data_IF_234743499273
#
_entry.id   IF_234743499273
#
_cell.length_a   1.000
_cell.length_b   1.000
_cell.length_c   1.000
_cell.angle_alpha   90.00
_cell.angle_beta   90.00
_cell.angle_gamma   90.00
#
_symmetry.space_group_name_H-M   'P 1'
#
loop_
_entity.id
_entity.type
_entity.pdbx_description
1 polymer ?
#
# COMPACT_ATOMS: atom_id res chain seq x y z
N UNK A 1 2.86 -13.03 10.75
CA UNK A 1 2.68 -12.36 9.10
C UNK A 1 1.54 -12.15 8.20
N UNK A 2 1.30 -11.97 6.92
CA UNK A 2 0.25 -11.45 6.12
C UNK A 2 -0.60 -13.17 6.22
N UNK A 3 0.03 -14.10 5.61
CA UNK A 3 -0.63 -15.33 5.43
C UNK A 3 -1.16 -16.27 7.14
N UNK A 4 -0.51 -15.90 8.20
CA UNK A 4 -0.97 -16.24 9.56
C UNK A 4 -2.09 -15.72 9.69
N UNK A 5 -2.47 -14.16 9.25
CA UNK A 5 -3.00 -13.42 10.24
C UNK A 5 -4.49 -13.62 8.95
N UNK A 6 -4.54 -13.95 8.09
CA UNK A 6 -5.87 -14.04 7.15
C UNK A 6 -6.16 -15.89 6.44
N UNK A 7 -5.09 -16.76 7.33
CA UNK A 7 -5.34 -18.12 6.69
C UNK A 7 -5.05 -18.42 5.14
N UNK A 8 -4.91 -17.51 4.38
CA UNK A 8 -4.19 -17.57 3.45
C UNK A 8 -2.87 -17.99 2.90
N UNK A 9 -2.83 -18.34 1.86
CA UNK A 9 -1.00 -19.28 1.34
C UNK A 9 -0.31 -18.09 1.10
N UNK A 10 0.60 -18.33 1.12
CA UNK A 10 1.86 -16.86 1.61
C UNK A 10 2.03 -16.40 0.51
N UNK A 11 2.22 -17.33 -1.01
CA UNK A 11 1.84 -16.89 -2.07
C UNK A 11 0.83 -15.85 -2.82
N UNK A 12 -0.09 -16.08 -2.50
CA UNK A 12 -1.18 -15.12 -2.75
C UNK A 12 -1.44 -14.18 -1.84
N UNK A 13 -1.08 -14.40 -1.21
CA UNK A 13 -0.93 -12.97 0.45
C UNK A 13 0.12 -12.08 -0.03
N UNK A 14 0.89 -12.37 -0.70
CA UNK A 14 2.27 -11.68 -0.86
C UNK A 14 1.68 -11.19 -2.04
N UNK A 15 1.18 -11.61 -2.75
CA UNK A 15 0.96 -10.85 -4.37
C UNK A 15 -0.38 -9.81 -4.28
N UNK A 16 -1.33 -10.01 -3.28
CA UNK A 16 -2.20 -9.07 -2.48
C UNK A 16 -1.51 -7.61 -2.24
N UNK A 17 -0.08 -8.33 -1.58
CA UNK A 17 0.55 -7.30 -0.60
C UNK A 17 0.94 -6.51 -1.73
N UNK A 18 1.94 -6.83 -2.80
CA UNK A 18 2.47 -5.92 -3.74
C UNK A 18 1.25 -5.31 -4.34
N UNK A 19 0.46 -5.75 -4.64
CA UNK A 19 -0.58 -5.30 -5.59
C UNK A 19 -1.30 -4.22 -5.05
N UNK A 20 -1.23 -4.34 -3.76
CA UNK A 20 -1.73 -2.66 -2.60
C UNK A 20 -0.98 -1.71 -3.38
N UNK A 21 0.39 -2.13 -2.95
CA UNK A 21 1.60 -1.16 -2.60
C UNK A 21 1.61 -0.88 -4.01
N UNK A 22 1.52 -1.21 -5.31
CA UNK A 22 1.04 -1.06 -6.78
C UNK A 22 0.27 -0.03 -7.01
N UNK A 23 -0.88 -0.32 -6.15
CA UNK A 23 -2.39 0.39 -6.37
C UNK A 23 -2.20 1.78 -5.94
N UNK A 24 -1.50 1.95 -4.64
CA UNK A 24 -1.63 3.02 -3.93
C UNK A 24 0.02 4.08 -4.51
N UNK A 25 1.17 3.71 -4.83
CA UNK A 25 1.95 4.28 -5.62
C UNK A 25 3.15 4.04 -4.29
N UNK A 26 3.17 3.38 -3.07
CA UNK A 26 3.89 3.62 -1.92
C UNK A 26 5.05 2.98 -2.82
N UNK A 27 5.39 1.82 -3.47
CA UNK A 27 6.83 1.56 -4.29
C UNK A 27 7.69 3.13 -4.65
N UNK A 28 6.34 3.21 -5.51
CA UNK A 28 7.08 4.88 -5.96
C UNK A 28 7.42 5.62 -5.15
N UNK A 29 6.80 6.14 -4.15
CA UNK A 29 7.19 6.77 -2.34
C UNK A 29 8.39 6.43 -2.07
N UNK A 30 8.36 4.85 -1.69
CA UNK A 30 9.83 4.57 -1.48
C UNK A 30 10.93 4.40 -2.09
N UNK A 31 10.61 4.86 -3.50
CA UNK A 31 11.69 4.85 -4.20
C UNK A 31 12.37 6.34 -4.20
N UNK A 32 11.37 7.53 -4.52
CA UNK A 32 11.08 9.15 -4.35
C UNK A 32 12.23 8.81 -2.84
N UNK A 33 12.02 8.70 -1.81
CA UNK A 33 12.56 8.47 -0.52
C UNK A 33 13.95 8.37 -0.54
N UNK A 34 14.29 7.02 -0.63
CA UNK A 34 15.58 6.79 -1.26
C UNK A 34 17.06 7.85 -2.13
N UNK A 35 16.16 8.63 -2.71
CA UNK A 35 16.96 10.03 -3.49
C UNK A 35 16.54 11.23 -2.72
N UNK A 36 16.53 11.34 -1.31
CA UNK A 36 16.67 12.20 -0.58
C UNK A 36 17.62 12.39 0.12
N UNK A 37 18.50 13.71 -0.31
CA UNK A 37 20.08 13.90 0.78
C UNK A 37 19.58 14.67 1.67
N UNK A 38 19.13 14.69 3.13
CA UNK A 38 18.68 15.30 4.17
C UNK A 38 19.81 14.91 4.78
N UNK A 39 20.13 16.53 5.32
CA UNK A 39 21.33 17.09 5.63
C UNK A 39 21.05 16.89 7.32
N UNK A 40 19.87 17.20 8.21
CA UNK A 40 19.00 17.27 9.05
C UNK A 40 19.13 16.14 9.79
N UNK A 41 20.06 15.63 11.18
CA UNK A 41 19.18 13.89 11.84
C UNK A 41 18.04 13.57 12.01
N UNK A 42 16.94 14.79 12.43
CA UNK A 42 15.53 14.98 12.30
C UNK A 42 15.14 14.31 11.22
N UNK A 43 15.01 15.28 10.41
CA UNK A 43 15.03 14.63 9.05
C UNK A 43 14.79 13.34 8.06
N UNK A 44 16.44 12.73 8.79
CA UNK A 44 16.37 11.55 8.09
C UNK A 44 15.56 10.26 9.43
N UNK A 45 15.71 10.81 10.05
CA UNK A 45 14.62 9.78 11.58
C UNK A 45 12.85 9.94 11.27
N UNK A 46 12.68 11.13 10.73
CA UNK A 46 10.78 11.13 10.51
C UNK A 46 11.09 10.50 9.31
N UNK A 47 12.11 10.41 8.16
CA UNK A 47 11.78 9.87 7.09
C UNK A 47 11.59 8.15 7.08
N UNK A 48 12.68 7.85 7.48
CA UNK A 48 12.63 6.12 8.00
C UNK A 48 12.05 5.84 8.19
N UNK A 49 11.03 6.25 9.89
CA UNK A 49 9.99 6.03 10.29
C UNK A 49 8.54 6.04 10.02
N UNK A 50 8.59 7.04 9.13
CA UNK A 50 7.23 6.80 7.72
C UNK A 50 7.59 6.17 7.35
N UNK A 51 8.66 5.31 6.60
CA UNK A 51 8.74 4.26 5.64
C UNK A 51 8.14 2.80 6.38
N UNK A 52 9.11 3.01 7.46
CA UNK A 52 8.72 1.43 8.25
C UNK A 52 7.13 1.56 8.64
N UNK A 53 6.52 2.85 8.90
CA UNK A 53 5.32 3.06 9.10
C UNK A 53 4.11 2.74 7.50
N UNK A 54 5.13 3.33 6.44
CA UNK A 54 4.53 2.38 5.18
C UNK A 54 3.99 1.15 5.21
N UNK A 55 5.08 0.67 5.49
CA UNK A 55 5.08 -0.93 5.59
C UNK A 55 4.09 -1.75 6.04
N UNK A 56 3.51 -1.02 7.07
CA UNK A 56 2.54 -1.89 8.02
C UNK A 56 1.30 -1.08 7.27
N UNK A 57 1.21 -0.09 6.65
CA UNK A 57 -0.17 0.36 6.59
C UNK A 57 -0.43 -0.34 5.27
N UNK A 58 0.72 -0.62 4.20
CA UNK A 58 0.29 -1.74 3.00
C UNK A 58 0.21 -2.83 3.72
N UNK A 59 0.31 -3.41 4.61
CA UNK A 59 -0.12 -4.86 5.19
C UNK A 59 -1.29 -4.46 5.52
N UNK A 60 -2.37 -4.03 6.38
CA UNK A 60 -3.39 -3.58 6.97
C UNK A 60 -4.18 -3.33 5.76
N UNK A 61 -3.72 -2.71 4.24
CA UNK A 61 -4.83 -2.51 3.26
C UNK A 61 -4.88 -3.81 2.95
N UNK A 62 -3.38 -4.58 2.48
CA UNK A 62 -4.03 -6.26 2.33
C UNK A 62 -4.68 -6.80 2.61
N UNK A 63 -4.72 -6.84 4.26
CA UNK A 63 -5.06 -7.55 5.12
C UNK A 63 -6.92 -7.26 4.97
N UNK A 64 -7.01 -6.14 4.56
CA UNK A 64 -8.26 -5.44 4.43
C UNK A 64 -8.96 -6.02 2.95
N UNK A 65 -8.43 -6.13 1.82
CA UNK A 65 -8.34 -6.58 0.70
C UNK A 65 -8.55 -8.15 0.80
N UNK A 66 -7.79 -9.03 1.56
CA UNK A 66 -8.08 -10.32 1.60
C UNK A 66 -9.56 -10.72 2.24
N UNK A 67 -9.72 -10.27 3.23
CA UNK A 67 -10.77 -10.27 3.87
C UNK A 67 -12.17 -9.86 3.50
N UNK A 68 -12.34 -8.84 2.86
CA UNK A 68 -13.18 -8.51 1.96
C UNK A 68 -13.25 -9.46 0.56
N UNK A 69 -12.12 -9.89 0.00
CA UNK A 69 -12.57 -11.18 -0.95
C UNK A 69 -12.97 -12.59 -0.32
N UNK A 70 -12.73 -12.65 1.33
CA UNK A 70 -13.24 -13.53 1.78
C UNK A 70 -12.34 -15.25 1.85
N UNK A 71 -12.79 -16.36 1.25
CA UNK A 71 -11.77 -17.64 1.37
C UNK A 71 -11.06 -17.62 0.20
N UNK A 72 -9.75 -18.48 0.68
CA UNK A 72 -8.57 -18.20 -0.95
C UNK A 72 -9.41 -19.06 -1.68
N UNK A 73 -8.96 -18.38 -2.75
CA UNK A 73 -9.67 -19.19 -4.36
C UNK A 73 -9.12 -20.49 -4.45
N UNK A 74 -10.07 -21.47 -4.49
CA UNK A 74 -10.27 -23.23 -4.13
C UNK A 74 -9.56 -23.36 -5.70
N UNK A 75 -8.42 -24.16 -5.43
CA UNK A 75 -8.19 -24.98 -7.06
C UNK A 75 -6.99 -24.81 -7.55
N UNK A 76 -5.80 -24.80 -7.35
CA UNK A 76 -4.65 -24.69 -8.30
C UNK A 76 -3.33 -25.36 -6.95
N UNK A 77 -3.07 -26.82 -7.37
CA UNK A 77 -1.60 -26.92 -6.81
C UNK A 77 -0.58 -26.20 -7.95
N UNK A 78 0.12 -25.40 -7.10
CA UNK A 78 0.87 -24.46 -7.89
C UNK A 78 1.11 -23.67 -9.55
N UNK A 79 -0.46 -23.13 -9.78
CA UNK A 79 -0.83 -22.12 -9.74
C UNK A 79 -1.09 -21.07 -9.03
N UNK A 80 -0.01 -19.84 -8.82
CA UNK A 80 -0.07 -18.26 -9.29
C UNK A 80 -1.62 -17.96 -10.06
N UNK A 81 -2.34 -17.90 -8.38
CA UNK A 81 -3.61 -16.89 -8.76
C UNK A 81 -3.43 -15.32 -7.91
N UNK A 82 -1.45 -15.47 -8.87
CA UNK A 82 -1.10 -13.79 -8.75
C UNK A 82 -1.36 -12.94 -9.74
N UNK A 83 -2.72 -13.55 -10.93
CA UNK A 83 -2.96 -12.64 -11.73
C UNK A 83 -4.30 -11.97 -11.01
N UNK A 84 -5.08 -12.47 -10.11
CA UNK A 84 -6.26 -12.55 -9.29
C UNK A 84 -5.75 -11.36 -8.82
N UNK A 85 -4.57 -10.81 -7.53
CA UNK A 85 -4.29 -10.10 -7.07
C UNK A 85 -4.68 -8.71 -7.54
N UNK A 86 -4.22 -7.97 -8.30
CA UNK A 86 -4.50 -7.04 -8.92
C UNK A 86 -6.07 -6.65 -9.10
N UNK A 87 -7.21 -7.54 -9.48
CA UNK A 87 -8.17 -7.94 -9.48
C UNK A 87 -9.16 -7.96 -8.44
N UNK A 88 -8.73 -8.36 -6.91
CA UNK A 88 -9.35 -8.79 -5.72
C UNK A 88 -8.84 -6.95 -5.15
N UNK A 89 -7.94 -6.08 -5.12
CA UNK A 89 -7.30 -4.55 -5.08
C UNK A 89 -8.34 -3.70 -5.43
N UNK A 90 -8.37 -3.83 -7.02
CA UNK A 90 -9.88 -3.35 -7.54
C UNK A 90 -11.18 -3.33 -6.91
N UNK A 91 -11.54 -4.83 -7.09
CA UNK A 91 -12.72 -5.02 -6.52
C UNK A 91 -12.87 -4.41 -4.76
N UNK A 92 -12.21 -4.58 -3.89
CA UNK A 92 -12.11 -4.15 -2.74
C UNK A 92 -11.91 -2.28 -2.78
N UNK A 93 -11.05 -1.80 -3.56
CA UNK A 93 -11.57 -0.08 -4.11
C UNK A 93 -12.56 0.38 -4.37
N UNK A 94 -13.14 -0.66 -5.60
CA UNK A 94 -14.58 0.13 -5.64
C UNK A 94 -15.94 -0.20 -4.89
N UNK A 95 -15.49 -1.08 -3.73
CA UNK A 95 -16.54 -1.17 -2.71
C UNK A 95 -16.04 -0.44 -1.47
N UNK A 96 -14.84 0.62 -1.97
CA UNK A 96 -14.21 1.87 -0.60
C UNK A 96 -14.28 3.03 -1.63
N UNK A 97 -14.76 3.11 -2.75
CA UNK A 97 -14.50 4.26 -3.96
C UNK A 97 -14.55 5.22 -3.11
N UNK A 98 -15.42 6.25 -2.47
CA UNK A 98 -15.82 7.53 -1.27
C UNK A 98 -13.88 7.68 -0.52
N UNK A 99 -13.37 6.42 -0.47
CA UNK A 99 -12.04 6.64 0.53
C UNK A 99 -11.34 6.42 -0.45
N UNK A 100 -11.27 5.59 -0.93
CA UNK A 100 -10.31 5.24 -1.90
C UNK A 100 -9.69 6.55 -3.35
N UNK A 101 -10.40 6.62 -3.59
CA UNK A 101 -10.56 8.08 -4.45
C UNK A 101 -10.21 9.12 -3.98
N UNK A 102 -10.19 9.83 -2.74
CA UNK A 102 -9.83 11.17 -2.45
C UNK A 102 -8.40 10.58 -2.33
N UNK A 103 -7.66 9.57 -1.44
CA UNK A 103 -6.26 9.18 -0.90
C UNK A 103 -5.70 9.32 -2.89
N UNK A 104 -5.85 8.67 -3.31
CA UNK A 104 -5.63 8.46 -4.91
C UNK A 104 -5.61 9.78 -6.21
N UNK A 105 -6.34 10.76 -5.27
CA UNK A 105 -6.47 11.85 -5.92
C UNK A 105 -5.28 12.86 -5.16
N UNK A 106 -5.45 12.78 -4.44
CA UNK A 106 -4.09 13.85 -2.94
C UNK A 106 -2.96 13.63 -3.58
N UNK A 107 -2.46 11.64 -3.76
CA UNK A 107 -0.95 11.41 -4.29
C UNK A 107 -1.09 11.72 -5.73
N UNK A 108 -2.36 11.36 -6.42
CA UNK A 108 -1.99 12.51 -7.55
C UNK A 108 -1.54 13.19 -8.22
N UNK A 109 -2.36 14.60 -7.08
CA UNK A 109 -2.04 16.34 -7.12
C UNK A 109 -0.26 16.26 -6.83
N UNK A 110 0.06 15.43 -5.59
CA UNK A 110 1.36 15.66 -5.16
C UNK A 110 2.45 15.17 -6.28
N UNK A 111 2.03 14.21 -7.31
CA UNK A 111 3.00 13.53 -7.83
C UNK A 111 3.41 14.78 -9.19
N UNK A 112 1.96 15.22 -9.84
CA UNK A 112 1.64 15.93 -10.65
C UNK A 112 2.86 17.51 -10.72
N UNK A 113 2.37 18.00 -9.28
CA UNK A 113 3.20 19.00 -8.69
C UNK A 113 4.64 19.32 -8.75
N UNK A 114 5.65 18.61 -9.75
CA UNK A 114 6.74 18.60 -9.74
C UNK A 114 7.50 17.88 -9.05
N UNK A 115 8.85 17.87 -8.90
CA UNK A 115 9.72 16.08 -7.99
C UNK A 115 9.18 16.02 -6.39
N UNK A 116 9.28 14.77 -6.15
CA UNK A 116 9.02 14.14 -4.88
C UNK A 116 10.17 15.27 -4.06
N UNK A 117 9.01 15.91 -2.96
CA UNK A 117 10.20 16.29 -1.80
C UNK A 117 9.86 15.51 -0.47
N UNK A 118 10.56 15.59 0.86
CA UNK A 118 10.54 15.59 2.06
C UNK A 118 9.53 15.72 2.67
N UNK A 119 8.49 16.76 2.28
CA UNK A 119 7.16 16.96 2.82
C UNK A 119 6.38 16.28 1.89
N UNK A 120 6.00 16.12 0.88
CA UNK A 120 4.99 15.42 0.02
C UNK A 120 5.18 14.26 -0.25
N UNK A 121 6.36 13.74 0.51
CA UNK A 121 6.49 12.11 0.82
C UNK A 121 5.38 11.97 2.75
N UNK A 122 5.80 12.76 3.29
CA UNK A 122 5.14 12.58 4.55
C UNK A 122 3.66 12.84 4.59
N UNK A 123 3.42 13.73 3.89
CA UNK A 123 1.38 13.88 3.35
C UNK A 123 1.03 12.75 2.68
N UNK A 124 1.26 12.27 1.52
CA UNK A 124 1.25 11.17 1.26
C UNK A 124 1.06 9.71 1.97
N UNK A 125 2.17 9.55 2.88
CA UNK A 125 2.49 8.47 3.64
C UNK A 125 0.90 8.93 4.48
N UNK A 126 1.00 9.96 5.39
CA UNK A 126 -0.37 10.71 6.09
C UNK A 126 -1.70 10.08 5.49
N UNK A 127 -1.79 10.50 4.03
CA UNK A 127 -3.16 9.90 3.36
C UNK A 127 -3.28 8.52 3.32
N UNK A 128 -2.42 7.83 3.35
CA UNK A 128 -2.32 6.17 3.20
C UNK A 128 -2.67 6.14 4.39
N UNK A 129 -1.59 6.29 5.73
CA UNK A 129 -1.98 5.63 6.69
C UNK A 129 -3.64 6.18 7.45
N UNK A 130 -4.40 7.60 6.82
CA UNK A 130 -5.68 7.45 7.30
C UNK A 130 -6.85 6.36 6.07
N UNK A 131 -6.36 5.71 5.48
CA UNK A 131 -7.21 5.02 4.84
C UNK A 131 -7.02 3.55 5.45
N UNK A 132 -5.99 3.05 5.76
CA UNK A 132 -5.29 2.17 6.69
C UNK A 132 -6.07 1.59 7.93
N UNK A 133 -6.30 2.84 9.05
CA UNK A 133 -6.23 2.18 10.51
C UNK A 133 -7.99 2.42 10.04
N UNK A 134 -8.78 3.69 8.78
CA UNK A 134 -10.25 3.39 9.00
C UNK A 134 -11.00 2.35 8.73
N UNK A 135 -10.13 1.18 7.87
CA UNK A 135 -10.72 0.33 6.93
C UNK A 135 -11.23 -1.10 7.52
#
# INVERSE_FOLDING_TARGET
>A
DLAERTGWPVAPATSVFRSVGAAFGMDRLRGAAMAFTLEQHWDRLALRRTLEELYEDQRLLAEAVIRHAGAAPQGVPGAEDVAAAPRLVREWMAANDARTSGVLATIGELESTGAWTFAKTILAAAEIRGLSVGG
#
